data_IF_087574221208
#
_entry.id   IF_087574221208
#
_cell.length_a   1.000
_cell.length_b   1.000
_cell.length_c   1.000
_cell.angle_alpha   90.00
_cell.angle_beta   90.00
_cell.angle_gamma   90.00
#
_symmetry.space_group_name_H-M   'P 1'
#
loop_
_entity.id
_entity.type
_entity.pdbx_description
1 polymer ?
#
# COMPACT_ATOMS: atom_id res chain seq x y z
N UNK A 1 -81.82 21.00 -46.20
CA UNK A 1 -82.79 20.27 -46.04
C UNK A 1 -83.22 20.65 -47.93
N UNK A 2 -84.09 19.97 -48.66
CA UNK A 2 -84.77 18.59 -48.26
C UNK A 2 -83.76 17.49 -48.98
N UNK A 3 -83.93 15.81 -48.52
CA UNK A 3 -85.33 14.83 -48.54
C UNK A 3 -85.04 14.35 -49.73
N UNK A 4 -85.37 12.77 -49.68
CA UNK A 4 -85.34 11.36 -50.18
C UNK A 4 -84.36 11.28 -50.68
N UNK A 5 -83.63 9.88 -50.03
CA UNK A 5 -84.45 8.65 -49.90
C UNK A 5 -84.29 7.67 -51.25
N UNK A 6 -83.24 6.61 -51.62
CA UNK A 6 -84.22 5.18 -51.52
C UNK A 6 -82.96 4.47 -50.72
N UNK A 7 -83.36 3.27 -50.41
CA UNK A 7 -82.42 2.09 -49.37
C UNK A 7 -83.10 1.05 -50.35
N UNK A 8 -81.79 -0.09 -50.98
CA UNK A 8 -81.56 -1.17 -51.13
C UNK A 8 -81.50 -1.92 -50.22
N UNK A 9 -81.48 -2.94 -49.24
CA UNK A 9 -81.55 -3.86 -48.14
C UNK A 9 -80.96 -5.08 -48.69
N UNK A 10 -80.02 -5.56 -48.36
CA UNK A 10 -80.54 -7.06 -47.46
C UNK A 10 -78.90 -7.92 -47.02
N UNK A 11 -79.14 -8.33 -45.55
CA UNK A 11 -78.42 -9.58 -45.47
C UNK A 11 -76.63 -9.56 -44.99
N UNK A 12 -76.66 -9.30 -43.31
CA UNK A 12 -76.35 -9.93 -42.88
C UNK A 12 -75.55 -11.35 -42.64
N UNK A 13 -74.52 -11.49 -42.29
CA UNK A 13 -73.69 -12.21 -41.26
C UNK A 13 -72.10 -11.92 -40.98
N UNK A 14 -72.31 -12.32 -40.01
CA UNK A 14 -70.50 -12.01 -39.26
C UNK A 14 -70.40 -13.87 -38.52
N UNK A 15 -69.62 -13.70 -38.22
CA UNK A 15 -67.66 -13.73 -38.46
C UNK A 15 -67.26 -14.78 -38.70
N UNK A 16 -66.17 -15.36 -39.10
CA UNK A 16 -65.19 -16.22 -38.63
C UNK A 16 -64.05 -15.83 -38.90
N UNK A 17 -63.05 -16.16 -38.09
CA UNK A 17 -61.66 -16.14 -38.27
C UNK A 17 -60.45 -16.78 -39.18
N UNK A 18 -59.73 -15.30 -40.48
CA UNK A 18 -58.54 -16.15 -40.53
C UNK A 18 -56.94 -15.55 -41.02
N UNK A 19 -56.42 -16.33 -40.28
CA UNK A 19 -55.45 -15.17 -39.69
C UNK A 19 -54.28 -14.86 -41.25
N UNK A 20 -54.17 -13.85 -41.16
CA UNK A 20 -53.27 -13.34 -42.22
C UNK A 20 -51.63 -13.30 -41.31
N UNK A 21 -50.73 -13.78 -41.94
CA UNK A 21 -49.47 -13.92 -41.51
C UNK A 21 -49.17 -11.73 -41.54
N UNK A 22 -49.60 -11.66 -40.31
CA UNK A 22 -48.79 -10.03 -40.19
C UNK A 22 -47.73 -10.57 -39.70
N UNK A 23 -46.61 -9.76 -40.78
CA UNK A 23 -45.29 -9.69 -40.74
C UNK A 23 -44.68 -9.29 -39.67
N UNK A 24 -44.52 -9.88 -37.84
CA UNK A 24 -44.09 -9.70 -37.19
C UNK A 24 -42.73 -8.72 -37.26
N UNK A 25 -42.54 -7.72 -38.11
CA UNK A 25 -41.12 -6.96 -37.65
C UNK A 25 -40.65 -7.65 -36.01
N UNK A 26 -40.19 -8.84 -35.93
CA UNK A 26 -39.15 -9.39 -34.90
C UNK A 26 -38.09 -7.92 -34.97
N UNK A 27 -38.40 -6.99 -34.11
CA UNK A 27 -37.72 -6.29 -33.10
C UNK A 27 -37.05 -7.15 -32.39
N UNK A 28 -35.91 -7.89 -33.13
CA UNK A 28 -34.98 -8.92 -32.39
C UNK A 28 -34.53 -7.57 -31.33
N UNK A 29 -35.58 -7.63 -29.81
CA UNK A 29 -34.72 -7.26 -28.47
C UNK A 29 -33.44 -8.12 -28.53
N UNK A 30 -32.32 -6.46 -29.18
CA UNK A 30 -31.17 -7.24 -28.09
C UNK A 30 -31.22 -7.42 -27.16
N UNK A 31 -31.17 -8.25 -26.27
CA UNK A 31 -30.89 -8.51 -25.21
C UNK A 31 -29.47 -7.35 -24.25
N UNK A 32 -29.77 -6.55 -23.61
CA UNK A 32 -29.15 -5.61 -22.97
C UNK A 32 -27.90 -6.32 -23.16
N UNK A 33 -26.62 -6.35 -24.13
CA UNK A 33 -25.09 -6.81 -24.19
C UNK A 33 -24.58 -6.55 -22.66
N UNK A 34 -24.87 -7.57 -21.72
CA UNK A 34 -24.12 -7.41 -20.40
C UNK A 34 -22.54 -7.38 -20.78
N UNK A 35 -22.23 -5.80 -21.22
CA UNK A 35 -20.70 -5.54 -21.27
C UNK A 35 -20.13 -6.59 -20.26
N UNK A 36 -19.60 -7.63 -20.38
CA UNK A 36 -18.99 -8.80 -19.51
C UNK A 36 -17.83 -8.00 -19.48
N UNK A 37 -17.92 -6.89 -18.32
CA UNK A 37 -16.91 -6.19 -17.64
C UNK A 37 -15.37 -6.69 -17.70
N UNK A 38 -14.47 -6.44 -18.34
CA UNK A 38 -13.30 -7.41 -18.39
C UNK A 38 -13.07 -7.58 -16.83
N UNK A 39 -12.51 -8.78 -16.72
CA UNK A 39 -12.07 -9.08 -15.37
C UNK A 39 -10.23 -9.02 -15.60
N UNK A 40 -10.34 -8.15 -15.55
CA UNK A 40 -9.34 -7.67 -15.21
C UNK A 40 -8.17 -8.34 -14.07
N UNK A 41 -8.50 -8.76 -13.39
CA UNK A 41 -7.82 -9.47 -12.03
C UNK A 41 -7.23 -10.73 -12.58
N UNK A 42 -8.06 -11.31 -12.81
CA UNK A 42 -7.87 -12.86 -13.97
C UNK A 42 -6.53 -12.50 -14.33
N UNK A 43 -5.86 -11.85 -14.85
CA UNK A 43 -4.95 -11.44 -16.12
C UNK A 43 -3.74 -11.70 -15.21
N UNK A 44 -2.74 -12.40 -15.84
CA UNK A 44 -1.11 -12.87 -15.44
C UNK A 44 -0.78 -10.83 -15.33
N UNK A 45 -1.08 -10.23 -16.36
CA UNK A 45 -0.79 -8.95 -16.32
C UNK A 45 -0.97 -7.69 -15.17
N UNK A 46 -1.71 -8.13 -14.24
CA UNK A 46 -2.25 -7.94 -12.97
C UNK A 46 -1.61 -7.78 -12.14
N UNK A 47 -0.78 -9.37 -12.27
CA UNK A 47 -0.30 -10.23 -11.11
C UNK A 47 0.86 -9.88 -11.18
N UNK A 48 1.73 -9.28 -12.45
CA UNK A 48 3.03 -9.15 -12.65
C UNK A 48 2.78 -7.68 -12.25
N UNK A 49 1.99 -6.74 -12.36
CA UNK A 49 1.91 -5.15 -11.42
C UNK A 49 1.45 -5.10 -9.86
N UNK A 50 1.18 -6.26 -9.54
CA UNK A 50 1.22 -6.43 -8.03
C UNK A 50 2.95 -7.11 -7.39
N UNK A 51 3.45 -8.05 -8.42
CA UNK A 51 4.80 -8.32 -8.02
C UNK A 51 6.10 -6.58 -8.59
N UNK A 52 5.68 -5.87 -9.19
CA UNK A 52 5.63 -4.35 -9.67
C UNK A 52 5.88 -3.53 -8.37
N UNK A 53 4.84 -3.25 -7.55
CA UNK A 53 4.34 -2.69 -6.38
C UNK A 53 4.95 -3.03 -5.13
N UNK A 54 5.09 -4.94 -4.94
CA UNK A 54 6.30 -5.42 -4.04
C UNK A 54 7.26 -4.85 -4.28
N UNK A 55 8.02 -4.59 -5.81
CA UNK A 55 9.62 -4.26 -5.62
C UNK A 55 9.39 -2.97 -5.44
N UNK A 56 8.48 -2.14 -5.78
CA UNK A 56 9.17 -0.60 -5.33
C UNK A 56 8.65 -0.26 -4.21
N UNK A 57 7.95 -1.26 -3.22
CA UNK A 57 7.53 -0.94 -1.50
C UNK A 57 8.95 -1.83 -1.01
N UNK A 58 9.43 -2.30 -1.76
CA UNK A 58 10.94 -2.90 -0.53
C UNK A 58 12.10 -1.95 -0.44
N UNK A 59 12.42 -1.67 -1.68
CA UNK A 59 13.42 -0.52 -1.20
C UNK A 59 12.75 0.52 -0.10
N UNK A 60 11.61 1.17 -0.74
CA UNK A 60 11.15 2.34 -0.24
C UNK A 60 10.92 2.27 1.07
N UNK A 61 9.44 1.14 1.91
CA UNK A 61 9.65 1.00 2.94
C UNK A 61 10.43 0.12 4.00
N UNK A 62 11.07 -0.95 3.60
CA UNK A 62 11.70 -1.89 3.71
C UNK A 62 13.27 -0.90 4.17
N UNK A 63 13.63 -0.14 3.67
CA UNK A 63 14.13 0.71 3.45
C UNK A 63 14.58 1.55 5.29
N UNK A 64 13.19 2.38 5.24
CA UNK A 64 12.66 3.34 6.20
C UNK A 64 12.96 2.32 7.68
N UNK A 65 12.35 0.82 7.16
CA UNK A 65 12.65 -0.25 9.07
C UNK A 65 14.03 -0.40 9.25
N UNK A 66 15.10 -0.11 8.34
CA UNK A 66 16.32 -0.35 8.10
C UNK A 66 17.24 0.94 8.79
N UNK A 67 16.64 2.16 8.63
CA UNK A 67 16.76 3.03 8.72
C UNK A 67 18.02 3.07 10.54
N UNK A 68 17.32 2.66 11.40
CA UNK A 68 17.95 2.09 12.97
C UNK A 68 18.70 1.95 12.67
N UNK A 69 19.56 1.01 12.00
CA UNK A 69 20.72 0.83 11.87
C UNK A 69 22.17 1.29 11.44
N UNK A 70 20.97 2.36 10.33
CA UNK A 70 22.08 3.35 9.56
C UNK A 70 22.38 4.57 10.97
N UNK A 71 21.49 4.63 11.27
CA UNK A 71 21.94 5.85 12.62
C UNK A 71 22.45 5.06 13.77
N UNK A 72 22.31 3.93 13.92
CA UNK A 72 23.62 3.46 15.05
C UNK A 72 24.58 3.10 14.51
N UNK A 73 24.99 3.10 13.03
CA UNK A 73 26.39 3.84 12.34
C UNK A 73 26.66 4.32 12.52
N UNK A 74 26.06 5.38 12.01
CA UNK A 74 26.26 6.99 12.41
C UNK A 74 26.82 7.58 13.84
N UNK A 75 25.82 7.30 14.47
CA UNK A 75 26.41 7.14 15.94
C UNK A 75 27.84 6.97 16.60
N UNK A 76 28.02 5.61 16.22
CA UNK A 76 29.86 4.59 16.37
C UNK A 76 30.76 5.30 15.42
N UNK A 77 30.81 6.01 14.51
CA UNK A 77 31.77 6.10 13.45
C UNK A 77 31.42 7.92 13.27
N UNK A 78 30.52 8.08 12.12
CA UNK A 78 30.97 9.91 11.68
C UNK A 78 30.17 10.81 12.65
N UNK A 79 29.67 10.52 13.46
CA UNK A 79 28.90 11.32 14.37
C UNK A 79 28.83 11.03 16.12
N UNK A 80 30.41 10.47 15.95
CA UNK A 80 30.26 10.18 17.35
C UNK A 80 29.81 11.31 18.46
N UNK A 81 30.07 12.48 17.62
CA UNK A 81 30.43 14.03 18.74
C UNK A 81 29.16 14.47 19.18
N UNK A 82 28.04 13.95 18.38
CA UNK A 82 26.39 14.36 18.06
C UNK A 82 25.66 13.63 19.37
N UNK A 83 24.40 13.70 20.19
CA UNK A 83 24.06 13.40 20.77
C UNK A 83 22.63 12.12 19.88
N UNK A 84 22.36 11.06 20.18
CA UNK A 84 21.19 10.24 20.15
C UNK A 84 20.20 11.02 18.75
N UNK A 85 19.77 12.11 20.06
CA UNK A 85 18.83 13.07 19.78
C UNK A 85 19.13 13.84 18.48
N UNK A 86 20.34 13.94 18.15
CA UNK A 86 20.61 15.24 16.75
C UNK A 86 20.43 14.11 15.72
N UNK A 87 21.32 13.43 15.79
CA UNK A 87 21.33 11.93 14.77
C UNK A 87 20.33 11.29 14.35
N UNK A 88 19.14 11.83 15.23
CA UNK A 88 17.64 11.15 15.73
C UNK A 88 16.60 11.58 14.62
N UNK A 89 16.68 13.24 13.81
CA UNK A 89 16.16 13.86 13.84
C UNK A 89 16.55 13.47 12.04
N UNK A 90 17.67 12.82 11.85
CA UNK A 90 17.70 12.78 10.00
C UNK A 90 16.62 11.35 9.61
N UNK A 91 16.26 10.65 10.66
CA UNK A 91 14.42 9.40 10.70
C UNK A 91 14.01 9.93 10.64
N UNK A 92 14.04 10.99 11.99
CA UNK A 92 12.94 11.60 12.59
C UNK A 92 11.85 12.10 10.76
N UNK A 93 13.17 13.07 10.21
CA UNK A 93 12.72 13.90 8.71
C UNK A 93 12.32 12.85 7.89
N UNK A 94 13.13 12.12 7.89
CA UNK A 94 13.00 11.19 6.44
C UNK A 94 11.31 10.26 6.47
N UNK A 95 11.04 9.80 7.72
CA UNK A 95 9.73 9.38 7.84
C UNK A 95 8.64 10.39 7.82
N UNK A 96 9.00 11.24 8.13
CA UNK A 96 7.66 12.51 8.46
C UNK A 96 7.44 12.99 7.04
N UNK A 97 8.38 13.33 6.13
CA UNK A 97 8.38 13.62 4.59
C UNK A 97 8.03 12.60 4.09
N UNK A 98 8.52 11.41 3.99
CA UNK A 98 7.40 10.21 3.36
C UNK A 98 6.30 10.71 3.56
N UNK A 99 5.76 9.91 4.99
CA UNK A 99 4.34 10.21 5.00
C UNK A 99 3.53 11.47 4.89
N UNK A 100 4.30 12.72 4.49
CA UNK A 100 3.37 14.13 4.29
C UNK A 100 3.53 14.26 3.00
N UNK A 101 4.39 14.10 2.26
CA UNK A 101 4.61 14.01 0.51
C UNK A 101 3.55 12.84 0.17
N UNK A 102 3.26 11.22 1.20
CA UNK A 102 2.56 10.61 0.47
C UNK A 102 1.03 11.17 0.04
N UNK A 103 0.64 11.99 1.24
CA UNK A 103 -1.10 12.29 0.95
C UNK A 103 -0.98 13.30 -0.53
N UNK A 104 0.39 14.20 -0.77
CA UNK A 104 0.04 14.80 -2.51
C UNK A 104 0.58 14.13 -3.90
N UNK A 105 1.53 13.18 -3.64
CA UNK A 105 2.06 11.97 -4.37
C UNK A 105 0.66 11.39 -4.89
N UNK A 106 -0.53 11.11 -3.58
CA UNK A 106 -1.71 10.35 -4.67
C UNK A 106 -2.03 11.10 -5.58
N UNK A 107 -2.97 12.24 -6.01
CA UNK A 107 -3.34 13.21 -6.80
C UNK A 107 -2.46 13.22 -8.21
N UNK A 108 -1.21 13.05 -7.49
CA UNK A 108 -0.04 13.05 -8.71
C UNK A 108 0.17 12.17 -9.51
N UNK A 109 -0.34 11.11 -9.08
CA UNK A 109 -0.17 9.56 -9.46
C UNK A 109 -1.67 9.30 -10.30
N UNK A 110 -2.75 10.59 -9.94
CA UNK A 110 -4.00 10.30 -10.68
C UNK A 110 -3.85 11.19 -12.27
N UNK A 111 -2.74 12.26 -12.54
CA UNK A 111 -2.54 12.82 -13.41
C UNK A 111 -1.43 12.45 -14.54
N UNK A 112 -0.15 11.86 -13.54
CA UNK A 112 1.03 11.76 -14.29
C UNK A 112 0.63 10.00 -14.69
N UNK A 113 0.21 9.18 -13.66
CA UNK A 113 0.69 7.63 -14.07
C UNK A 113 1.70 7.00 -13.28
N UNK A 114 1.64 6.02 -13.10
CA UNK A 114 2.88 5.37 -12.53
C UNK A 114 3.73 4.95 -13.40
N UNK A 115 3.77 4.97 -14.44
CA UNK A 115 4.99 4.87 -15.43
C UNK A 115 5.92 6.08 -15.87
N UNK A 116 5.10 7.30 -15.06
CA UNK A 116 6.25 8.45 -15.26
C UNK A 116 6.85 8.38 -13.74
N UNK A 117 6.16 8.48 -12.91
CA UNK A 117 6.22 8.68 -11.31
C UNK A 117 7.34 7.54 -10.83
N UNK A 118 7.11 6.62 -11.96
CA UNK A 118 7.83 5.07 -11.03
C UNK A 118 9.45 5.70 -11.09
N UNK A 119 9.90 5.81 -12.58
CA UNK A 119 11.14 6.02 -12.88
C UNK A 119 11.87 7.55 -12.10
N UNK A 120 10.82 8.23 -12.00
CA UNK A 120 11.44 9.57 -11.27
C UNK A 120 11.78 9.17 -9.73
N UNK A 121 10.50 8.52 -8.90
CA UNK A 121 11.29 8.16 -7.68
C UNK A 121 12.10 7.01 -7.62
N UNK A 122 12.62 6.10 -8.85
CA UNK A 122 13.93 5.40 -8.88
C UNK A 122 15.07 6.27 -8.66
N UNK A 123 14.94 7.56 -9.49
CA UNK A 123 16.07 8.67 -9.84
C UNK A 123 16.62 8.90 -8.76
N UNK A 124 15.53 9.77 -7.73
CA UNK A 124 15.87 10.25 -6.48
C UNK A 124 16.20 9.12 -5.53
N UNK A 125 15.82 7.91 -5.41
CA UNK A 125 16.09 7.09 -4.05
C UNK A 125 17.55 7.10 -4.70
N UNK A 126 17.52 6.40 -5.96
CA UNK A 126 19.04 5.91 -6.14
C UNK A 126 19.50 7.04 -6.05
N UNK A 127 20.27 8.21 -6.33
CA UNK A 127 20.69 9.67 -6.38
C UNK A 127 20.59 9.67 -4.72
N UNK A 128 20.27 9.24 -3.88
CA UNK A 128 19.92 9.60 -2.15
C UNK A 128 20.95 8.73 -1.73
N UNK A 129 20.67 7.41 -2.31
CA UNK A 129 21.69 6.60 -1.84
C UNK A 129 23.45 6.89 -2.13
N UNK A 130 23.90 7.23 -3.12
CA UNK A 130 25.07 7.83 -3.98
C UNK A 130 25.40 9.23 -3.21
N UNK A 131 24.63 10.12 -3.16
CA UNK A 131 25.05 11.36 -2.57
C UNK A 131 25.75 10.64 -0.86
N UNK A 132 24.30 9.20 -0.04
CA UNK A 132 24.40 9.70 1.03
C UNK A 132 26.11 8.65 1.33
N UNK A 133 26.30 8.51 0.58
CA UNK A 133 27.78 7.89 0.57
C UNK A 133 29.27 8.74 0.46
N UNK A 134 28.56 10.22 0.36
CA UNK A 134 29.63 11.35 0.30
C UNK A 134 29.64 12.28 1.52
N UNK A 135 28.52 11.77 2.04
CA UNK A 135 27.74 12.87 3.23
C UNK A 135 29.11 12.94 4.59
N UNK A 136 29.45 14.27 5.22
CA UNK A 136 30.39 13.72 6.41
C UNK A 136 29.74 14.75 7.25
N UNK A 137 29.12 15.76 7.09
CA UNK A 137 28.49 16.62 7.88
C UNK A 137 26.72 16.28 8.39
N UNK A 138 26.52 16.43 9.61
CA UNK A 138 25.37 16.21 9.77
C UNK A 138 23.79 17.11 9.17
N UNK A 139 24.33 18.23 8.67
CA UNK A 139 23.29 18.34 7.64
C UNK A 139 23.30 18.21 6.18
N UNK A 140 24.08 17.54 5.74
CA UNK A 140 24.23 17.30 4.47
C UNK A 140 23.36 15.24 4.35
N UNK A 141 24.01 14.73 6.14
CA UNK A 141 22.60 13.84 6.04
C UNK A 141 21.23 14.35 5.98
N UNK A 142 21.03 15.40 6.63
CA UNK A 142 19.36 15.10 7.03
C UNK A 142 18.44 15.95 5.28
N UNK A 143 20.00 16.71 4.58
CA UNK A 143 18.98 16.86 3.61
C UNK A 143 19.34 15.78 2.53
N UNK A 144 20.02 15.13 2.26
CA UNK A 144 20.51 13.77 1.62
C UNK A 144 19.23 12.51 1.76
N UNK A 145 19.36 12.20 3.06
CA UNK A 145 18.35 11.11 3.70
C UNK A 145 17.10 11.83 4.17
N UNK A 146 17.19 12.52 4.94
CA UNK A 146 15.99 13.19 5.38
C UNK A 146 15.12 13.94 3.96
N UNK A 147 15.50 14.81 2.95
CA UNK A 147 14.93 15.20 2.50
C UNK A 147 13.89 14.86 0.92
N UNK A 148 16.09 14.17 0.20
CA UNK A 148 15.74 13.67 -1.20
C UNK A 148 15.37 12.87 -1.07
N UNK A 149 15.59 11.91 0.20
CA UNK A 149 14.84 10.40 0.42
C UNK A 149 13.78 10.37 0.63
N UNK A 150 13.19 10.97 1.14
CA UNK A 150 11.12 11.05 2.05
C UNK A 150 11.25 11.55 0.91
N UNK A 151 10.97 12.61 -0.08
CA UNK A 151 10.63 12.75 -2.01
C UNK A 151 10.53 11.80 -2.73
N UNK A 152 11.83 10.92 -2.31
CA UNK A 152 11.70 9.95 -3.30
C UNK A 152 10.88 8.58 -2.93
N UNK A 153 10.77 8.41 -1.97
CA UNK A 153 10.57 7.57 -0.69
C UNK A 153 8.69 7.47 -1.19
N UNK A 154 8.40 8.52 -0.67
CA UNK A 154 7.01 9.33 -0.67
C UNK A 154 6.82 8.49 -2.41
N UNK A 155 7.14 9.09 -3.37
CA UNK A 155 6.67 9.25 -4.16
C UNK A 155 6.83 7.51 -4.67
N UNK A 156 7.54 6.51 -4.39
CA UNK A 156 8.10 5.30 -4.48
C UNK A 156 6.98 4.15 -4.04
N UNK A 157 6.31 4.95 -2.26
CA UNK A 157 5.63 4.35 -1.79
C UNK A 157 4.15 4.44 -2.18
N UNK A 158 3.72 5.86 -2.67
CA UNK A 158 2.48 5.90 -3.06
C UNK A 158 2.33 5.31 -4.95
N UNK A 159 3.16 5.23 -5.38
CA UNK A 159 3.09 4.44 -6.98
C UNK A 159 2.76 3.07 -7.09
N UNK A 160 3.36 2.07 -5.60
CA UNK A 160 3.79 1.07 -5.10
C UNK A 160 1.68 0.32 -4.81
N UNK A 161 0.96 1.04 -3.69
CA UNK A 161 -0.03 1.16 -3.53
C UNK A 161 -1.15 1.90 -4.42
N UNK A 162 -1.29 3.09 -4.64
CA UNK A 162 -2.10 3.50 -6.03
C UNK A 162 -2.38 2.19 -6.92
N UNK A 163 -1.40 1.98 -7.51
CA UNK A 163 -1.72 0.61 -8.48
C UNK A 163 -2.75 -0.25 -8.53
N UNK A 164 -2.47 -0.84 -7.14
CA UNK A 164 -3.22 -1.98 -6.50
C UNK A 164 -4.43 -1.52 -6.40
N UNK A 165 -4.84 -0.22 -5.45
CA UNK A 165 -5.94 0.42 -5.63
C UNK A 165 -6.38 0.88 -6.58
N UNK A 166 -6.36 1.04 -8.19
CA UNK A 166 -6.84 0.94 -8.95
C UNK A 166 -7.22 -0.26 -9.59
N UNK A 167 -5.93 -1.27 -9.59
CA UNK A 167 -6.77 -2.62 -10.23
C UNK A 167 -7.04 -3.68 -9.67
N UNK A 168 -7.79 -3.52 -8.98
CA UNK A 168 -8.19 -4.71 -8.40
C UNK A 168 -9.40 -3.94 -7.01
N UNK A 169 -10.42 -4.87 -6.72
CA UNK A 169 -11.49 -4.21 -5.88
C UNK A 169 -11.93 -5.34 -5.44
N UNK A 170 -12.16 -6.45 -6.04
CA UNK A 170 -12.56 -8.41 -5.61
C UNK A 170 -11.66 -8.61 -4.68
N UNK A 171 -10.23 -9.14 -5.26
CA UNK A 171 -9.01 -9.00 -4.53
C UNK A 171 -8.49 -8.25 -3.93
N UNK A 172 -8.59 -7.17 -3.16
CA UNK A 172 -7.92 -5.87 -2.89
C UNK A 172 -6.98 -6.05 -2.03
N UNK A 173 -7.61 -6.67 -0.88
CA UNK A 173 -7.20 -6.92 0.30
C UNK A 173 -5.90 -8.14 0.11
N UNK A 174 -5.71 -8.84 -0.96
CA UNK A 174 -5.12 -9.99 -1.01
C UNK A 174 -3.90 -9.60 -1.66
N UNK A 175 -4.07 -8.56 -3.23
CA UNK A 175 -3.33 -7.85 -3.61
C UNK A 175 -2.33 -6.94 -3.22
N UNK A 176 -3.20 -6.03 -2.33
CA UNK A 176 -2.18 -5.42 -1.21
C UNK A 176 -1.60 -5.86 -0.28
N UNK A 177 -2.09 -6.91 0.39
CA UNK A 177 -0.77 -7.66 1.54
C UNK A 177 0.10 -7.96 0.51
N UNK A 178 -0.18 -8.73 -0.35
CA UNK A 178 1.32 -9.31 -1.15
C UNK A 178 2.46 -7.98 -1.45
N UNK A 179 1.39 -6.74 -2.17
CA UNK A 179 2.72 -6.01 -2.51
C UNK A 179 3.16 -5.43 -1.23
N UNK A 180 2.63 -4.85 0.43
CA UNK A 180 3.01 -4.54 1.44
C UNK A 180 4.07 -5.72 1.88
N UNK A 181 3.86 -6.95 1.33
CA UNK A 181 4.91 -7.85 2.28
C UNK A 181 6.07 -7.36 1.55
N UNK A 182 6.18 -6.79 0.43
CA UNK A 182 7.79 -6.50 -0.13
C UNK A 182 8.10 -5.58 0.74
N UNK A 183 7.92 -4.62 1.96
CA UNK A 183 8.43 -3.81 1.97
C UNK A 183 8.83 -4.57 3.93
N UNK A 184 8.57 -5.49 4.01
CA UNK A 184 8.73 -6.50 5.15
C UNK A 184 10.48 -7.06 5.00
N UNK A 185 10.11 -7.60 3.72
CA UNK A 185 10.91 -8.63 2.78
C UNK A 185 12.22 -8.04 2.44
N UNK A 186 12.10 -6.23 2.51
CA UNK A 186 13.28 -5.43 2.28
C UNK A 186 13.55 -5.37 3.46
N UNK A 187 12.65 -4.86 4.69
CA UNK A 187 13.34 -4.67 5.80
C UNK A 187 14.16 -5.66 6.31
N UNK A 188 14.38 -6.77 6.24
CA UNK A 188 15.00 -8.04 6.62
C UNK A 188 16.38 -8.16 5.45
N UNK A 189 16.29 -7.76 4.28
CA UNK A 189 16.94 -7.80 3.05
C UNK A 189 18.05 -6.59 3.71
N UNK A 190 17.42 -5.33 3.76
CA UNK A 190 18.29 -4.33 3.97
C UNK A 190 18.93 -3.93 4.81
N UNK A 191 18.14 -4.50 6.47
CA UNK A 191 19.13 -5.38 7.60
C UNK A 191 20.20 -6.39 7.59
N UNK A 192 19.74 -7.26 7.07
CA UNK A 192 21.00 -8.10 6.75
C UNK A 192 22.46 -7.90 6.03
N UNK A 193 22.04 -7.16 4.88
CA UNK A 193 23.28 -6.52 4.09
C UNK A 193 24.19 -5.19 4.58
N UNK A 194 23.03 -4.29 4.79
CA UNK A 194 23.99 -3.16 6.19
C UNK A 194 24.57 -4.13 6.92
N UNK A 195 24.12 -4.72 8.04
CA UNK A 195 25.07 -5.32 9.09
C UNK A 195 26.14 -6.25 8.69
N UNK A 196 26.70 -6.67 7.54
CA UNK A 196 27.25 -7.86 6.75
C UNK A 196 28.61 -6.76 5.88
N UNK A 197 28.28 -6.03 5.32
CA UNK A 197 28.98 -4.98 4.63
C UNK A 197 29.31 -3.50 5.02
N UNK A 198 28.75 -3.48 6.27
CA UNK A 198 29.29 -2.30 7.42
C UNK A 198 30.86 -2.46 8.00
N UNK A 199 31.17 -3.49 8.39
CA UNK A 199 32.18 -4.13 9.34
C UNK A 199 33.47 -4.15 8.06
N UNK A 200 33.10 -4.47 6.62
CA UNK A 200 33.81 -5.14 5.94
C UNK A 200 34.44 -3.98 4.80
N UNK A 201 32.93 -3.21 4.12
CA UNK A 201 33.73 -2.26 3.64
C UNK A 201 33.19 -0.60 3.92
N UNK A 202 33.05 -0.73 5.25
CA UNK A 202 32.83 0.91 5.94
C UNK A 202 31.25 1.68 4.91
N UNK A 203 31.65 3.12 5.48
CA UNK A 203 30.33 3.68 5.01
C UNK A 203 29.93 3.66 3.79
N UNK A 204 30.97 4.40 2.98
CA UNK A 204 30.39 4.82 1.24
C UNK A 204 30.22 3.93 0.84
N UNK A 205 31.01 2.69 0.35
CA UNK A 205 31.02 1.62 0.06
C UNK A 205 29.81 0.90 0.61
N UNK A 206 29.21 0.52 1.82
CA UNK A 206 27.62 -0.15 2.24
C UNK A 206 26.75 1.02 1.61
N UNK A 207 27.11 2.37 1.43
CA UNK A 207 25.42 3.06 1.18
C UNK A 207 25.51 2.77 -0.83
N UNK A 208 26.75 2.70 -1.33
CA UNK A 208 26.37 2.25 -3.06
C UNK A 208 26.45 1.40 -3.67
N UNK A 209 26.65 0.32 -2.36
CA UNK A 209 26.18 -1.09 -2.29
C UNK A 209 24.48 -1.38 -2.63
N UNK A 210 24.15 -0.74 -1.20
CA UNK A 210 22.52 -0.42 -1.20
C UNK A 210 21.71 0.47 -2.63
N UNK A 211 22.89 1.29 -2.64
CA UNK A 211 22.24 2.01 -4.18
C UNK A 211 21.98 1.22 -5.03
N UNK A 212 22.79 0.00 -5.60
CA UNK A 212 23.41 -0.68 -6.49
C UNK A 212 22.24 -1.57 -6.31
N UNK A 213 22.18 -1.96 -5.08
CA UNK A 213 20.77 -2.83 -5.24
C UNK A 213 19.74 -2.93 -5.04
N UNK A 214 19.33 -1.39 -4.76
CA UNK A 214 18.24 -0.46 -5.09
C UNK A 214 17.81 -0.08 -6.82
N UNK A 215 19.17 0.25 -7.33
CA UNK A 215 18.69 0.26 -8.96
C UNK A 215 18.23 -0.91 -9.50
N UNK A 216 18.92 -2.23 -9.11
CA UNK A 216 18.09 -4.04 -9.12
C UNK A 216 16.60 -3.96 -9.29
N UNK A 217 16.36 -3.55 -8.00
CA UNK A 217 14.80 -3.86 -7.20
C UNK A 217 14.03 -2.91 -8.40
N UNK A 218 14.55 -1.65 -8.17
CA UNK A 218 13.20 -0.87 -8.57
C UNK A 218 13.45 -0.81 -10.63
N UNK A 219 14.22 -1.08 -10.71
CA UNK A 219 14.03 -1.37 -12.33
C UNK A 219 13.63 -2.11 -12.87
N UNK A 220 13.82 -3.53 -11.65
CA UNK A 220 13.02 -4.66 -12.68
C UNK A 220 11.13 -4.24 -12.09
N UNK A 221 11.11 -3.84 -10.68
CA UNK A 221 10.07 -2.99 -10.80
C UNK A 221 9.22 -2.13 -11.44
N UNK A 222 9.78 -0.86 -12.81
CA UNK A 222 9.25 -0.49 -13.56
C UNK A 222 9.12 -1.55 -14.75
N UNK A 223 9.65 -2.35 -14.92
CA UNK A 223 9.34 -3.28 -16.00
C UNK A 223 8.28 -4.29 -15.82
N UNK A 224 7.85 -4.37 -14.21
CA UNK A 224 6.40 -4.96 -14.61
C UNK A 224 5.24 -4.14 -14.14
N UNK A 225 5.74 -2.75 -13.93
CA UNK A 225 4.40 -1.65 -13.96
C UNK A 225 4.21 -1.21 -15.48
N UNK A 226 5.04 -1.79 -16.27
CA UNK A 226 4.82 -1.35 -17.64
C UNK A 226 3.03 -1.78 -18.56
N UNK A 227 2.92 -2.98 -18.23
CA UNK A 227 1.06 -3.41 -18.46
C UNK A 227 0.33 -2.24 -17.70
N UNK A 228 0.70 -1.41 -16.81
CA UNK A 228 -0.67 -0.72 -15.97
C UNK A 228 -1.51 -0.19 -17.14
N UNK A 229 -1.33 0.86 -17.99
CA UNK A 229 -1.07 1.80 -18.74
C UNK A 229 -2.79 1.03 -19.74
N UNK A 230 -1.84 0.01 -20.17
CA UNK A 230 -2.59 -0.55 -21.10
C UNK A 230 -4.02 -1.32 -20.18
N UNK A 231 -4.52 -2.04 -19.18
CA UNK A 231 -4.56 -2.41 -18.15
C UNK A 231 -6.06 -1.31 -17.11
N UNK A 232 -5.49 -0.17 -17.04
CA UNK A 232 -5.85 0.73 -16.61
C UNK A 232 -6.80 1.58 -17.82
N UNK A 233 -6.19 1.18 -18.95
CA UNK A 233 -7.29 2.01 -20.50
C UNK A 233 -8.34 0.57 -20.30
N UNK A 234 -8.36 -0.49 -20.21
CA UNK A 234 -9.34 -1.43 -19.97
C UNK A 234 -10.55 -1.38 -19.23
N UNK A 235 -10.25 -1.03 -17.76
CA UNK A 235 -10.66 -0.68 -16.49
C UNK A 235 -11.44 0.87 -16.81
N UNK A 236 -10.77 1.77 -17.34
CA UNK A 236 -11.47 3.33 -17.92
C UNK A 236 -12.50 3.05 -19.06
N UNK A 237 -12.27 2.56 -19.96
CA UNK A 237 -13.08 2.41 -21.41
C UNK A 237 -14.17 1.97 -20.73
N UNK A 238 -14.58 0.83 -19.86
CA UNK A 238 -15.50 -0.38 -19.45
C UNK A 238 -16.40 1.12 -18.76
N UNK A 239 -15.78 2.13 -17.57
CA UNK A 239 -16.07 3.41 -17.04
C UNK A 239 -16.66 4.44 -18.06
N UNK A 240 -16.26 4.64 -19.16
CA UNK A 240 -16.68 5.81 -20.10
C UNK A 240 -18.12 6.01 -20.36
N UNK A 241 -19.10 4.68 -20.07
CA UNK A 241 -20.01 4.82 -19.98
C UNK A 241 -20.90 5.70 -18.86
N UNK A 242 -20.46 6.09 -18.10
CA UNK A 242 -20.79 6.92 -17.10
C UNK A 242 -19.39 8.57 -16.80
N UNK A 243 -20.16 9.24 -17.35
CA UNK A 243 -20.02 10.45 -16.98
C UNK A 243 -18.24 10.89 -17.01
N UNK A 244 -17.83 11.45 -17.95
CA UNK A 244 -16.37 12.11 -18.09
C UNK A 244 -16.71 13.38 -16.94
N UNK A 245 -16.45 13.33 -15.72
CA UNK A 245 -15.99 14.54 -15.01
C UNK A 245 -14.04 14.24 -14.74
N UNK A 246 -14.19 15.34 -15.83
CA UNK A 246 -12.20 15.29 -15.27
C UNK A 246 -11.94 16.00 -14.04
N UNK A 247 -11.58 15.21 -12.96
CA UNK A 247 -11.23 15.25 -11.67
C UNK A 247 -10.60 15.92 -11.84
N UNK A 248 -10.11 17.12 -11.07
CA UNK A 248 -9.03 18.15 -11.28
C UNK A 248 -8.35 17.67 -9.87
N UNK A 249 -7.13 17.26 -9.78
CA UNK A 249 -6.48 17.34 -8.76
C UNK A 249 -5.94 18.32 -7.91
N UNK A 250 -7.27 18.07 -6.71
CA UNK A 250 -7.27 19.09 -5.57
C UNK A 250 -7.79 18.16 -4.69
N UNK A 251 -6.70 18.23 -3.64
CA UNK A 251 -6.97 17.42 -2.96
C UNK A 251 -8.32 17.97 -1.94
N UNK A 252 -9.13 16.62 -1.90
CA UNK A 252 -10.41 17.54 -1.19
C UNK A 252 -10.24 17.21 -0.26
N UNK A 253 -9.85 18.46 0.75
CA UNK A 253 -10.27 18.39 2.36
C UNK A 253 -11.67 17.84 2.88
N UNK A 254 -12.50 18.06 2.11
CA UNK A 254 -14.19 17.33 2.19
C UNK A 254 -14.18 16.00 3.41
N UNK A 255 -12.97 14.81 3.19
CA UNK A 255 -13.13 13.80 3.48
C UNK A 255 -12.72 14.32 5.52
N UNK A 256 -11.50 15.01 5.70
CA UNK A 256 -11.48 15.34 6.84
C UNK A 256 -12.59 15.99 7.78
N UNK A 257 -13.57 16.13 7.47
CA UNK A 257 -15.17 16.87 7.57
C UNK A 257 -15.70 15.67 8.81
N UNK A 258 -15.75 14.61 7.96
CA UNK A 258 -16.12 13.40 9.21
C UNK A 258 -15.67 12.83 10.40
N UNK A 259 -15.78 13.04 11.33
CA UNK A 259 -15.54 12.76 12.54
C UNK A 259 -15.32 11.00 13.03
N UNK A 260 -15.95 10.17 11.95
CA UNK A 260 -15.39 8.88 12.12
C UNK A 260 -14.34 8.67 11.07
N UNK A 261 -13.69 9.01 10.28
CA UNK A 261 -12.92 9.31 9.25
C UNK A 261 -11.68 9.95 10.08
N UNK A 262 -11.90 11.31 10.81
CA UNK A 262 -10.93 11.63 11.59
C UNK A 262 -10.33 10.81 12.95
N UNK A 263 -11.38 9.90 13.58
CA UNK A 263 -11.31 8.90 14.95
C UNK A 263 -10.18 7.79 14.85
N UNK A 264 -10.28 7.52 12.58
CA UNK A 264 -9.78 6.01 12.03
C UNK A 264 -8.51 6.84 11.95
N UNK A 265 -8.56 7.86 11.50
CA UNK A 265 -6.97 8.31 11.16
C UNK A 265 -6.15 8.57 12.53
N UNK A 266 -6.55 9.27 13.67
CA UNK A 266 -6.07 9.24 15.16
C UNK A 266 -5.54 7.93 15.55
N UNK A 267 -6.63 6.97 15.39
CA UNK A 267 -6.28 5.63 16.03
C UNK A 267 -5.06 5.12 15.12
N UNK A 268 -4.98 5.14 13.79
CA UNK A 268 -3.72 4.23 12.86
C UNK A 268 -2.67 4.74 13.14
N UNK A 269 -2.73 6.37 13.47
CA UNK A 269 -1.33 7.30 13.52
C UNK A 269 -0.70 6.93 15.18
N UNK A 270 -1.85 6.60 15.74
CA UNK A 270 -1.35 5.89 17.38
C UNK A 270 -0.67 4.43 17.15
N UNK A 271 -0.73 4.01 16.73
CA UNK A 271 -0.89 2.33 16.23
C UNK A 271 0.48 2.44 15.45
N UNK A 272 0.53 3.36 14.58
CA UNK A 272 2.02 3.51 13.74
C UNK A 272 2.89 3.97 14.73
N UNK A 273 2.43 5.06 15.37
CA UNK A 273 3.73 5.52 16.74
C UNK A 273 4.50 4.30 17.68
N UNK A 274 3.13 3.50 17.92
CA UNK A 274 3.36 2.07 18.96
C UNK A 274 4.37 1.60 17.68
N UNK A 275 4.42 1.39 16.68
CA UNK A 275 4.99 0.12 15.94
C UNK A 275 6.26 1.13 15.61
N UNK A 276 6.63 1.60 14.91
CA UNK A 276 8.15 2.54 15.08
C UNK A 276 8.69 2.55 16.43
N UNK A 277 8.40 3.23 17.39
CA UNK A 277 8.41 3.49 18.58
C UNK A 277 9.36 1.94 19.34
N UNK A 278 8.12 0.77 19.61
CA UNK A 278 8.36 -0.56 19.48
C UNK A 278 9.24 -1.58 19.03
N UNK A 279 9.15 -1.22 17.55
CA UNK A 279 10.28 -1.96 16.70
C UNK A 279 11.78 -1.04 16.96
N UNK A 280 12.06 0.16 17.01
CA UNK A 280 13.47 0.65 17.31
C UNK A 280 14.06 0.35 18.68
N UNK A 281 13.05 0.52 20.13
CA UNK A 281 13.30 -0.24 21.46
C UNK A 281 13.59 -1.48 21.18
N UNK A 282 13.71 -2.42 20.78
CA UNK A 282 13.80 -3.73 20.68
C UNK A 282 14.85 -4.41 20.91
N UNK A 283 16.07 -3.78 19.96
CA UNK A 283 17.11 -4.35 20.21
C UNK A 283 18.04 -3.80 21.63
N UNK A 284 17.43 -2.45 22.20
CA UNK A 284 17.74 -1.72 23.35
C UNK A 284 17.35 -2.80 24.45
N UNK A 285 16.64 -3.38 24.51
CA UNK A 285 15.64 -4.13 25.16
C UNK A 285 16.22 -5.20 25.27
N UNK A 286 16.57 -5.96 24.48
CA UNK A 286 17.58 -7.42 24.68
C UNK A 286 18.69 -6.91 25.63
N UNK A 287 19.68 -5.94 24.47
CA UNK A 287 20.72 -5.62 25.28
C UNK A 287 20.86 -4.99 27.00
N UNK A 288 19.76 -4.87 27.53
CA UNK A 288 19.76 -4.30 29.00
C UNK A 288 18.92 -5.67 29.56
N UNK A 289 18.92 -6.51 29.09
CA UNK A 289 18.31 -7.75 29.57
C UNK A 289 19.74 -8.92 29.94
N UNK A 290 20.95 -8.15 29.66
CA UNK A 290 22.22 -8.89 29.99
C UNK A 290 22.36 -9.96 28.22
N UNK A 291 21.57 -9.94 27.57
CA UNK A 291 22.03 -10.83 25.72
C UNK A 291 22.57 -10.13 25.11
N UNK A 292 23.10 -10.81 24.03
CA UNK A 292 24.18 -10.32 22.90
C UNK A 292 22.97 -10.06 22.37
N UNK A 293 23.17 -8.75 21.63
CA UNK A 293 22.90 -7.58 20.80
C UNK A 293 22.62 -8.35 19.70
N UNK A 294 23.09 -9.34 18.85
CA UNK A 294 22.98 -10.29 17.90
C UNK A 294 21.62 -10.81 17.89
N UNK A 295 20.88 -11.68 19.28
CA UNK A 295 19.58 -11.72 19.03
C UNK A 295 18.65 -10.62 19.10
N UNK A 296 18.84 -9.17 19.60
CA UNK A 296 17.56 -8.34 19.19
C UNK A 296 17.53 -8.00 17.92
N UNK A 297 18.40 -8.05 17.00
CA UNK A 297 18.75 -8.38 15.53
C UNK A 297 18.07 -9.60 15.00
N UNK A 298 18.33 -10.66 15.50
CA UNK A 298 17.54 -11.96 14.95
C UNK A 298 15.64 -11.96 15.39
N UNK A 299 15.83 -10.86 16.30
CA UNK A 299 14.11 -10.81 17.07
C UNK A 299 13.68 -9.91 15.73
N UNK A 300 14.39 -8.63 15.19
CA UNK A 300 14.39 -8.06 14.62
C UNK A 300 13.82 -8.24 12.94
N UNK A 301 14.60 -9.44 12.52
CA UNK A 301 14.42 -10.24 11.09
C UNK A 301 12.97 -11.08 11.68
N UNK A 302 12.90 -11.89 12.83
CA UNK A 302 11.64 -12.86 12.60
C UNK A 302 10.40 -12.20 12.39
N UNK A 303 11.04 -10.44 13.20
CA UNK A 303 9.53 -9.90 13.10
C UNK A 303 9.18 -9.31 11.77
N UNK A 304 10.13 -8.88 11.04
CA UNK A 304 9.67 -8.40 9.78
C UNK A 304 9.25 -9.67 9.26
N UNK A 305 10.06 -10.90 9.19
CA UNK A 305 9.83 -12.37 8.14
C UNK A 305 7.62 -12.81 8.75
N UNK A 306 8.02 -13.01 9.75
CA UNK A 306 6.43 -12.97 10.00
C UNK A 306 5.31 -11.94 10.06
N UNK A 307 5.85 -10.33 9.79
CA UNK A 307 5.21 -9.31 9.46
C UNK A 307 4.15 -9.89 7.92
N UNK A 308 5.41 -10.35 7.24
CA UNK A 308 5.06 -10.68 5.84
C UNK A 308 3.73 -11.60 5.37
N UNK A 309 3.26 -12.73 6.60
CA UNK A 309 2.10 -13.52 6.86
C UNK A 309 1.39 -12.30 7.27
N UNK A 310 1.53 -11.90 8.14
CA UNK A 310 0.27 -11.07 9.30
C UNK A 310 -0.16 -10.06 7.87
N UNK A 311 0.79 -9.41 6.72
CA UNK A 311 -0.27 -8.49 5.60
C UNK A 311 -1.05 -9.57 4.94
N UNK A 312 -0.40 -10.92 4.48
CA UNK A 312 -1.43 -11.45 3.67
C UNK A 312 -2.75 -12.20 4.12
N UNK A 313 -2.58 -13.03 4.98
CA UNK A 313 -3.70 -13.33 5.71
C UNK A 313 -4.79 -12.63 6.16
N UNK A 314 -5.05 -11.63 7.04
CA UNK A 314 -5.68 -10.72 7.31
C UNK A 314 -6.10 -9.73 6.12
N UNK A 315 -5.66 -9.66 5.28
CA UNK A 315 -5.81 -9.07 3.61
C UNK A 315 -6.90 -10.43 2.99
N UNK A 316 -7.11 -10.79 3.18
CA UNK A 316 -6.91 -12.40 2.64
C UNK A 316 -9.00 -12.45 3.41
N UNK A 317 -8.84 -12.45 4.74
CA UNK A 317 -9.87 -12.86 5.34
C UNK A 317 -10.65 -11.60 5.42
N UNK A 318 -10.12 -10.43 5.33
CA UNK A 318 -10.84 -8.67 5.29
C UNK A 318 -11.26 -8.72 4.03
N UNK A 319 -11.05 -9.31 2.66
CA UNK A 319 -11.70 -9.20 1.86
C UNK A 319 -13.23 -10.18 1.94
N UNK A 320 -13.18 -11.22 2.76
CA UNK A 320 -14.30 -11.70 2.74
C UNK A 320 -15.37 -11.49 4.16
N UNK A 321 -14.46 -11.21 5.23
CA UNK A 321 -15.32 -10.58 6.48
C UNK A 321 -15.62 -9.45 7.16
N UNK A 322 -14.69 -8.52 5.79
CA UNK A 322 -15.02 -7.11 6.09
C UNK A 322 -13.90 -6.28 7.14
N UNK A 323 -12.93 -5.66 6.51
CA UNK A 323 -11.50 -4.77 6.96
C UNK A 323 -11.51 -4.63 8.09
N UNK A 324 -12.49 -3.66 8.58
CA UNK A 324 -12.87 -3.43 9.74
C UNK A 324 -12.95 -3.88 11.16
N UNK A 325 -13.73 -5.35 10.71
CA UNK A 325 -13.70 -6.32 11.94
C UNK A 325 -12.70 -7.02 11.98
N UNK A 326 -11.90 -7.71 11.10
CA UNK A 326 -10.97 -7.89 10.78
C UNK A 326 -9.82 -7.35 11.98
N UNK A 327 -9.60 -5.78 11.30
CA UNK A 327 -8.59 -5.16 12.35
C UNK A 327 -8.71 -4.91 13.72
N UNK A 328 -9.93 -4.89 14.53
CA UNK A 328 -10.38 -4.86 15.56
C UNK A 328 -9.99 -6.19 16.02
N UNK A 329 -10.03 -7.19 15.24
CA UNK A 329 -9.24 -8.60 15.69
C UNK A 329 -8.22 -8.94 16.27
N UNK A 330 -7.32 -8.46 15.08
CA UNK A 330 -5.99 -8.54 14.75
C UNK A 330 -5.28 -7.48 16.13
N UNK A 331 -6.01 -6.73 16.78
CA UNK A 331 -5.88 -5.40 17.75
C UNK A 331 -5.90 -5.98 19.10
N UNK A 332 -6.97 -6.81 19.55
CA UNK A 332 -7.09 -7.82 20.45
C UNK A 332 -6.19 -8.80 20.18
N UNK A 333 -6.22 -9.80 19.49
CA UNK A 333 -4.96 -10.72 19.27
C UNK A 333 -4.02 -9.91 19.76
N UNK A 334 -3.30 -9.11 19.37
CA UNK A 334 -1.91 -8.48 19.09
C UNK A 334 -2.01 -8.33 20.73
N UNK A 335 -2.69 -7.08 21.53
CA UNK A 335 -2.39 -7.43 22.95
C UNK A 335 -2.42 -8.24 23.79
N UNK A 336 -3.22 -9.05 23.30
CA UNK A 336 -3.48 -10.65 24.16
C UNK A 336 -2.03 -11.18 24.51
N UNK A 337 -1.66 -11.38 22.81
CA UNK A 337 0.06 -11.66 22.99
C UNK A 337 0.85 -10.99 23.89
N UNK A 338 1.07 -9.89 23.12
CA UNK A 338 1.66 -8.81 23.91
C UNK A 338 1.64 -9.09 25.74
N UNK A 339 0.83 -9.01 26.09
CA UNK A 339 0.02 -9.15 27.64
C UNK A 339 0.95 -10.56 27.89
N UNK A 340 0.65 -11.56 26.98
CA UNK A 340 0.80 -12.85 27.66
C UNK A 340 2.30 -12.91 27.57
N UNK A 341 3.49 -12.88 26.71
CA UNK A 341 4.88 -12.44 26.35
C UNK A 341 5.36 -11.48 27.02
N UNK A 342 4.94 -10.27 27.67
CA UNK A 342 5.62 -9.74 28.24
C UNK A 342 5.48 -9.45 30.12
N UNK A 343 4.28 -10.00 30.18
CA UNK A 343 4.00 -10.33 31.69
C UNK A 343 4.58 -11.49 32.26
N UNK A 344 4.45 -12.65 31.55
CA UNK A 344 4.89 -14.18 32.00
C UNK A 344 6.39 -14.12 31.24
N UNK A 345 7.08 -13.73 30.81
CA UNK A 345 8.44 -14.45 30.50
C UNK A 345 9.55 -13.14 30.38
N UNK A 346 9.08 -11.80 31.27
CA UNK A 346 9.98 -10.75 30.50
C UNK A 346 11.12 -10.53 31.47
N UNK A 347 12.60 -11.75 31.13
CA UNK A 347 13.88 -10.79 31.55
C UNK A 347 14.53 -12.59 31.11
N UNK A 348 14.15 -13.88 31.33
CA UNK A 348 14.77 -14.58 31.58
C UNK A 348 14.89 -15.92 30.40
N UNK A 349 14.17 -16.12 29.60
CA UNK A 349 14.19 -16.87 28.52
C UNK A 349 13.90 -16.31 27.38
N UNK A 350 15.14 -16.84 25.88
CA UNK A 350 15.33 -16.23 25.11
C UNK A 350 14.25 -16.65 24.14
N UNK A 351 13.80 -17.74 24.01
CA UNK A 351 12.86 -18.39 23.83
C UNK A 351 11.77 -17.96 23.39
N UNK A 352 10.80 -17.36 24.40
CA UNK A 352 9.49 -16.24 24.98
C UNK A 352 10.00 -15.10 24.14
N UNK A 353 11.47 -14.43 23.75
CA UNK A 353 11.49 -13.09 23.24
C UNK A 353 11.24 -13.05 21.89
N UNK A 354 11.92 -14.65 21.31
CA UNK A 354 11.92 -14.91 19.83
C UNK A 354 10.02 -15.18 19.42
N UNK A 355 8.94 -15.53 20.34
CA UNK A 355 7.72 -16.03 20.52
C UNK A 355 7.12 -14.84 20.19
N UNK A 356 7.49 -13.60 21.07
CA UNK A 356 7.24 -12.29 21.57
C UNK A 356 6.92 -11.70 20.01
N UNK A 357 8.26 -12.12 19.42
CA UNK A 357 8.36 -11.14 18.58
C UNK A 357 7.72 -11.51 17.20
N UNK A 358 7.39 -12.93 16.73
CA UNK A 358 6.91 -13.27 16.17
C UNK A 358 5.30 -13.25 15.81
N UNK A 359 4.92 -13.39 17.05
CA UNK A 359 3.20 -12.97 17.56
C UNK A 359 2.73 -11.20 17.36
N UNK A 360 3.94 -10.75 17.80
CA UNK A 360 3.78 -9.23 17.78
C UNK A 360 4.07 -8.47 16.38
N UNK A 361 5.06 -9.22 15.56
CA UNK A 361 5.05 -9.14 14.04
C UNK A 361 4.23 -9.60 13.01
N UNK A 362 3.70 -10.95 13.59
CA UNK A 362 1.96 -11.37 13.00
C UNK A 362 0.81 -10.07 13.42
N UNK A 363 0.77 -9.53 14.19
CA UNK A 363 0.02 -8.88 14.64
C UNK A 363 -0.41 -7.74 14.10
N UNK A 364 1.06 -6.79 14.19
CA UNK A 364 1.88 -5.29 13.73
C UNK A 364 1.64 -5.46 12.17
N UNK A 365 1.84 -6.64 11.48
CA UNK A 365 1.70 -6.41 9.96
C UNK A 365 0.67 -6.49 9.56
N UNK A 366 -0.45 -6.41 9.70
CA UNK A 366 -1.98 -6.71 9.87
C UNK A 366 -2.53 -5.63 9.78
N UNK A 367 -2.16 -4.85 10.75
CA UNK A 367 -2.39 -3.23 10.67
C UNK A 367 -1.97 -2.13 8.99
N UNK A 368 -0.39 -2.23 9.20
CA UNK A 368 -0.40 -1.96 7.52
C UNK A 368 -1.45 -2.34 6.21
N UNK A 369 -1.43 -3.62 6.16
CA UNK A 369 -2.32 -3.64 4.90
C UNK A 369 -3.63 -3.00 5.02
N UNK A 370 -4.81 -3.45 6.31
CA UNK A 370 -5.98 -3.07 6.33
C UNK A 370 -6.21 -1.73 6.93
N UNK A 371 -4.80 -0.51 6.88
CA UNK A 371 -5.11 0.73 7.23
C UNK A 371 -6.24 1.41 6.16
N UNK A 372 -5.06 1.55 4.29
CA UNK A 372 -4.94 1.77 3.76
C UNK A 372 -6.70 1.80 3.16
N UNK A 373 -7.05 0.44 3.29
CA UNK A 373 -8.52 -0.67 3.05
C UNK A 373 -9.77 0.37 3.69
N UNK A 374 -9.92 0.35 5.40
CA UNK A 374 -10.90 0.90 6.01
C UNK A 374 -10.77 2.61 5.59
N UNK A 375 -9.45 2.93 5.37
CA UNK A 375 -9.98 4.59 4.50
C UNK A 375 -10.21 4.94 3.39
N UNK A 376 -9.90 3.70 2.58
CA UNK A 376 -10.60 3.73 1.27
C UNK A 376 -12.17 3.78 1.30
N UNK A 377 -12.65 2.73 2.02
CA UNK A 377 -14.15 1.80 2.26
C UNK A 377 -14.77 3.52 3.10
N UNK A 378 -14.51 3.75 4.11
CA UNK A 378 -15.06 5.68 4.87
C UNK A 378 -14.89 6.53 4.32
N UNK A 379 -14.08 6.58 3.23
CA UNK A 379 -13.75 8.01 2.66
C UNK A 379 -14.63 7.95 1.24
N UNK A 380 -14.78 6.77 0.68
CA UNK A 380 -15.57 7.07 -0.38
C UNK A 380 -17.09 6.41 -0.36
N UNK A 381 -17.26 5.15 0.18
CA UNK A 381 -18.44 4.61 0.42
C UNK A 381 -20.19 5.89 0.69
N UNK A 382 -19.75 6.52 1.49
CA UNK A 382 -20.52 7.50 2.09
C UNK A 382 -20.83 8.85 0.44
N UNK A 383 -20.15 8.45 -0.42
CA UNK A 383 -19.73 9.20 -1.38
C UNK A 383 -21.21 8.87 -2.44
N UNK A 384 -20.66 7.30 -2.65
CA UNK A 384 -21.65 6.33 -3.62
C UNK A 384 -23.31 6.60 -3.40
N UNK A 385 -23.21 6.62 -1.88
CA UNK A 385 -24.68 6.43 -1.65
C UNK A 385 -25.58 7.86 -1.63
N UNK A 386 -24.67 9.22 -1.68
CA UNK A 386 -25.89 10.14 -2.15
C UNK A 386 -25.38 11.01 -3.80
N UNK A 387 -24.76 10.13 -4.63
CA UNK A 387 -24.69 10.64 -6.08
C UNK A 387 -25.67 10.03 -6.78
#
# INVERSE_FOLDING_TARGET
MPSSAQAHEFLSTKPDFSEQPSQNSHVTQQEPHRHHAVDVECRKSAWVCVLGSFLFLMPSFGFMQSSGAVQSFLLENQLRDYSARDVGWITGVYSFLTMLLGIQAGPLIDVYGPNFLGPLATGLLVLMFFVLAECAKIWQFILCLGVLGGIGNAIATTVGIAVIGKLFNRRKGLALGIALSGSSTGGMIFLLVLRQIFPLWGWAWSMRAVGFLTVLILSSGIACLLPFERLHAMIDSDRVSTNRSRKRAVMGFSAFHSLPFLLICGAIALLEFVIFGATAILPTLVALSGLPIDHGFNMLAILNGVSSLGRILPGVVGDRLGHYNILLVMIVFTIICTAATLTAFGSTRIEALYAFSALWGFGTGSFLSLAPEVQFDLGIRPRLRRG
#
